data_IF_985717249148
#
_entry.id   IF_985717249148
#
_cell.length_a   1.000
_cell.length_b   1.000
_cell.length_c   1.000
_cell.angle_alpha   90.00
_cell.angle_beta   90.00
_cell.angle_gamma   90.00
#
_symmetry.space_group_name_H-M   'P 1'
#
loop_
_entity.id
_entity.type
_entity.pdbx_description
1 polymer ?
#
# COMPACT_ATOMS: atom_id res chain seq x y z
N UNK A 1 -28.53 14.21 -0.83
CA UNK A 1 -26.96 14.58 -0.02
C UNK A 1 -25.98 12.93 -0.53
N UNK A 2 -24.89 13.26 -1.20
CA UNK A 2 -24.28 12.39 -1.40
C UNK A 2 -23.79 11.54 0.13
N UNK A 3 -23.32 10.10 0.07
CA UNK A 3 -22.92 9.93 1.57
C UNK A 3 -21.71 9.81 1.41
N UNK A 4 -20.78 9.68 2.67
CA UNK A 4 -19.96 10.64 2.09
C UNK A 4 -18.47 8.97 1.65
N UNK A 5 -17.49 9.51 0.72
CA UNK A 5 -17.11 8.47 0.16
C UNK A 5 -16.57 7.00 1.37
N UNK A 6 -16.86 5.84 1.26
CA UNK A 6 -16.56 4.28 2.20
C UNK A 6 -15.21 4.34 2.12
N UNK A 7 -14.78 4.64 3.47
CA UNK A 7 -13.35 4.56 3.90
C UNK A 7 -12.99 2.91 3.42
N UNK A 8 -11.76 2.61 3.04
CA UNK A 8 -11.47 1.25 2.74
C UNK A 8 -10.52 0.97 4.16
N UNK A 9 -10.48 0.07 4.55
CA UNK A 9 -9.72 -1.00 5.52
C UNK A 9 -8.68 -0.73 5.18
N UNK A 10 -7.48 -1.10 5.90
CA UNK A 10 -6.03 -1.06 6.08
C UNK A 10 -5.49 -2.51 5.45
N UNK A 11 -6.19 -3.54 5.25
CA UNK A 11 -6.25 -4.74 4.79
C UNK A 11 -5.99 -4.57 3.74
N UNK A 12 -7.28 -3.88 2.91
CA UNK A 12 -7.84 -3.68 1.69
C UNK A 12 -6.69 -2.70 0.83
N UNK A 13 -6.19 -1.91 1.66
CA UNK A 13 -5.41 -0.67 1.31
C UNK A 13 -4.01 -0.67 1.44
N UNK A 14 -4.04 -1.59 1.73
CA UNK A 14 -2.25 -2.49 1.87
C UNK A 14 -2.24 -3.30 0.52
N UNK A 15 -3.17 -4.36 0.71
CA UNK A 15 -2.97 -5.15 -0.79
C UNK A 15 -3.13 -4.06 -1.83
N UNK A 16 -3.82 -3.26 -1.83
CA UNK A 16 -4.26 -1.99 -2.84
C UNK A 16 -2.76 -1.69 -2.99
N UNK A 17 -2.00 -1.33 -2.14
CA UNK A 17 -0.80 -0.41 -2.58
C UNK A 17 0.55 -1.98 -2.72
N UNK A 18 0.56 -2.82 -2.35
CA UNK A 18 1.46 -3.72 -3.11
C UNK A 18 1.07 -4.30 -4.45
N UNK A 19 0.17 -4.41 -4.48
CA UNK A 19 -0.35 -4.68 -6.33
C UNK A 19 0.22 -3.27 -6.72
N UNK A 20 0.07 -2.02 -6.22
CA UNK A 20 0.08 -0.81 -7.30
C UNK A 20 1.67 -0.56 -7.17
N UNK A 21 2.39 -1.07 -6.39
CA UNK A 21 4.22 -1.49 -6.68
C UNK A 21 4.47 -2.07 -7.39
N UNK A 22 4.38 -3.56 -7.06
CA UNK A 22 4.67 -4.64 -7.95
C UNK A 22 4.00 -4.12 -9.69
N UNK A 23 2.91 -3.32 -10.28
CA UNK A 23 2.78 -3.11 -11.23
C UNK A 23 3.85 -1.68 -11.73
N UNK A 24 3.90 -1.18 -11.03
CA UNK A 24 4.83 -0.13 -11.28
C UNK A 24 6.58 -0.50 -11.52
N UNK A 25 6.60 -1.15 -10.68
CA UNK A 25 8.45 -2.18 -10.61
C UNK A 25 8.19 -3.01 -11.87
N UNK A 26 7.26 -3.77 -12.72
CA UNK A 26 6.87 -4.82 -13.76
C UNK A 26 6.98 -3.96 -14.94
N UNK A 27 6.56 -2.51 -14.83
CA UNK A 27 6.37 -1.71 -15.99
C UNK A 27 7.72 -0.87 -16.15
N UNK A 28 8.51 -0.69 -14.99
CA UNK A 28 9.68 0.59 -15.46
C UNK A 28 11.41 -0.84 -14.93
N UNK A 29 11.02 -2.03 -14.44
CA UNK A 29 12.41 -2.03 -14.11
C UNK A 29 12.39 -3.85 -14.22
N UNK A 30 11.23 -4.29 -14.88
CA UNK A 30 10.80 -5.50 -15.05
C UNK A 30 11.80 -6.93 -14.74
N UNK A 31 12.97 -6.74 -15.12
CA UNK A 31 14.32 -7.87 -14.19
C UNK A 31 14.50 -7.87 -13.24
N UNK A 32 14.18 -6.98 -12.16
CA UNK A 32 15.01 -6.43 -11.22
C UNK A 32 13.49 -6.22 -10.35
N UNK A 33 12.30 -6.49 -10.38
CA UNK A 33 11.41 -6.44 -10.01
C UNK A 33 10.96 -6.92 -8.41
N UNK A 34 10.92 -8.48 -8.74
CA UNK A 34 11.39 -8.91 -6.98
C UNK A 34 12.22 -8.20 -6.24
N UNK A 35 13.42 -7.94 -6.49
CA UNK A 35 14.16 -7.26 -5.73
C UNK A 35 14.01 -5.84 -5.40
N UNK A 36 13.27 -4.84 -6.10
CA UNK A 36 12.87 -3.47 -6.29
C UNK A 36 11.78 -3.33 -5.13
N UNK A 37 10.72 -4.55 -4.97
CA UNK A 37 9.77 -4.74 -4.63
C UNK A 37 10.01 -5.41 -2.86
N UNK A 38 10.78 -6.01 -2.60
CA UNK A 38 11.74 -6.41 -1.42
C UNK A 38 12.27 -5.01 -0.48
N UNK A 39 13.25 -4.27 -1.24
CA UNK A 39 13.70 -3.38 -1.03
C UNK A 39 12.86 -2.42 -0.56
N UNK A 40 11.45 -1.48 -1.01
CA UNK A 40 10.64 -1.09 -0.90
C UNK A 40 9.89 -1.71 0.09
N UNK A 41 9.66 -2.73 0.63
CA UNK A 41 8.76 -3.14 1.95
C UNK A 41 9.73 -3.22 2.96
N UNK A 42 11.42 -3.48 2.86
CA UNK A 42 11.98 -2.93 4.12
C UNK A 42 12.07 -1.45 4.03
N UNK A 43 11.97 -0.93 3.19
CA UNK A 43 12.22 0.49 3.79
C UNK A 43 11.48 1.32 4.00
N UNK A 44 10.10 0.66 3.78
CA UNK A 44 8.70 1.47 4.40
C UNK A 44 7.82 0.63 4.71
N UNK A 45 8.36 -0.03 5.82
CA UNK A 45 6.80 -0.68 6.47
C UNK A 45 5.98 -1.01 6.25
N UNK A 46 5.81 0.40 7.55
CA UNK A 46 4.42 0.87 7.79
C UNK A 46 3.62 0.84 6.49
N UNK A 47 3.84 1.36 5.36
CA UNK A 47 3.45 2.02 4.49
C UNK A 47 2.49 1.05 3.83
N UNK A 48 3.07 -0.41 3.76
CA UNK A 48 2.39 -1.45 3.15
C UNK A 48 2.14 -2.33 4.78
N UNK A 49 1.63 -1.74 5.79
CA UNK A 49 1.61 -2.82 7.06
C UNK A 49 -0.21 -2.20 7.58
N UNK A 50 -1.21 -3.36 7.07
CA UNK A 50 -2.37 -2.62 7.32
C UNK A 50 -2.59 -2.06 9.19
N UNK A 51 -2.31 -2.67 10.08
CA UNK A 51 -2.48 -1.83 11.19
C UNK A 51 -2.18 -0.58 11.40
N UNK A 52 -0.70 -0.92 10.86
CA UNK A 52 -0.32 1.17 10.85
C UNK A 52 -1.41 1.90 10.17
N UNK A 53 -1.62 1.17 8.71
CA UNK A 53 -2.65 2.01 8.17
C UNK A 53 -3.89 2.72 9.01
N UNK A 54 -4.67 1.28 9.14
CA UNK A 54 -6.14 1.74 10.14
C UNK A 54 -5.07 2.50 10.85
N UNK A 55 -4.31 2.39 12.50
CA UNK A 55 -3.90 3.08 13.54
C UNK A 55 -4.03 5.03 12.76
N UNK A 56 -3.09 5.10 11.71
CA UNK A 56 -2.93 6.39 10.81
C UNK A 56 -4.71 6.78 10.39
N UNK A 57 -5.58 6.01 10.17
CA UNK A 57 -7.02 6.51 9.89
C UNK A 57 -7.48 6.64 10.61
N UNK A 58 -7.60 6.16 11.60
CA UNK A 58 -8.19 6.44 13.23
C UNK A 58 -7.39 7.46 13.82
N UNK A 59 -6.35 8.24 13.73
CA UNK A 59 -5.94 9.09 14.50
C UNK A 59 -6.21 10.33 13.28
N UNK A 60 -6.77 10.19 11.97
CA UNK A 60 -7.44 11.43 11.17
C UNK A 60 -9.02 11.39 10.97
N UNK A 61 -9.09 11.06 11.63
CA UNK A 61 -10.72 10.95 12.24
C UNK A 61 -11.39 11.82 13.16
#
# INVERSE_FOLDING_TARGET
MLDPPKRWSGTRKAAARRRNLRKRLEKAVPLFADQFEEQELQRRPDYFDADSIEREQSRKG
#
